data_IF_463536980609
#
_entry.id   IF_463536980609
#
_cell.length_a   1.000
_cell.length_b   1.000
_cell.length_c   1.000
_cell.angle_alpha   90.00
_cell.angle_beta   90.00
_cell.angle_gamma   90.00
#
_symmetry.space_group_name_H-M   'P 1'
#
loop_
_entity.id
_entity.type
_entity.pdbx_description
1 polymer ?
#
# COMPACT_ATOMS: atom_id res chain seq x y z
N UNK A 1 -21.01 -6.67 -7.44
CA UNK A 1 -21.44 -5.87 -6.91
C UNK A 1 -21.80 -5.03 -8.11
N UNK A 2 -22.73 -4.51 -8.01
CA UNK A 2 -23.37 -3.05 -9.31
C UNK A 2 -23.05 -1.74 -8.64
N UNK A 3 -23.55 -1.06 -9.63
CA UNK A 3 -23.27 0.13 -9.57
C UNK A 3 -24.46 1.06 -8.24
N UNK A 4 -25.34 0.28 -8.11
CA UNK A 4 -26.49 0.75 -7.59
C UNK A 4 -26.04 0.04 -6.32
N UNK A 5 -25.63 -1.14 -6.12
CA UNK A 5 -25.18 -1.47 -4.92
C UNK A 5 -24.40 -0.61 -3.74
N UNK A 6 -23.25 0.07 -4.85
CA UNK A 6 -22.60 1.02 -3.93
C UNK A 6 -23.33 2.48 -3.83
N UNK A 7 -24.37 2.76 -4.90
CA UNK A 7 -24.58 3.78 -4.28
C UNK A 7 -25.87 3.94 -2.92
N UNK A 8 -26.66 2.09 -2.67
CA UNK A 8 -27.53 1.84 -1.85
C UNK A 8 -26.44 2.21 -0.29
N UNK A 9 -24.73 1.84 -0.30
CA UNK A 9 -24.16 1.52 0.42
C UNK A 9 -23.52 2.81 1.27
N UNK A 10 -23.13 4.02 0.01
CA UNK A 10 -23.25 5.21 0.01
C UNK A 10 -24.29 5.72 1.27
N UNK A 11 -25.72 5.25 0.71
CA UNK A 11 -26.90 6.32 1.30
C UNK A 11 -26.83 6.00 2.50
N UNK A 12 -26.97 4.24 2.34
CA UNK A 12 -27.09 3.79 3.67
C UNK A 12 -26.07 4.01 5.13
N UNK A 13 -24.61 4.02 4.45
CA UNK A 13 -23.49 4.94 5.08
C UNK A 13 -24.15 6.10 5.91
N UNK A 14 -24.37 6.92 4.87
CA UNK A 14 -24.80 8.74 5.36
C UNK A 14 -25.79 8.56 6.48
N UNK A 15 -27.20 7.66 6.50
CA UNK A 15 -27.68 7.68 7.11
C UNK A 15 -27.71 7.45 8.50
N UNK A 16 -26.24 6.58 8.89
CA UNK A 16 -25.95 6.26 10.01
C UNK A 16 -24.82 7.26 10.43
N UNK A 17 -24.49 8.27 9.65
CA UNK A 17 -22.95 9.35 9.78
C UNK A 17 -21.56 8.30 10.00
N UNK A 18 -21.72 7.14 8.93
CA UNK A 18 -20.44 6.84 8.22
C UNK A 18 -20.66 6.94 7.43
N UNK A 19 -19.23 7.15 6.61
CA UNK A 19 -18.69 7.51 5.52
C UNK A 19 -17.97 6.63 4.95
N UNK A 20 -18.31 6.68 3.70
CA UNK A 20 -17.50 5.32 2.85
C UNK A 20 -16.43 5.96 2.55
N UNK A 21 -15.12 5.57 2.79
CA UNK A 21 -13.61 5.47 1.72
C UNK A 21 -13.29 4.50 0.78
N UNK A 22 -13.40 5.11 -0.44
CA UNK A 22 -12.47 4.01 -1.32
C UNK A 22 -11.17 3.84 -1.23
N UNK A 23 -10.74 2.91 -1.71
CA UNK A 23 -9.52 1.99 -2.46
C UNK A 23 -9.08 2.77 -3.87
N UNK A 24 -8.19 3.75 -3.53
CA UNK A 24 -7.29 4.83 -5.06
C UNK A 24 -6.17 3.49 -5.66
N UNK A 25 -6.04 2.90 -6.53
CA UNK A 25 -4.89 2.24 -7.17
C UNK A 25 -4.85 2.80 -8.30
N UNK A 26 -3.98 4.04 -8.13
CA UNK A 26 -3.40 5.06 -8.98
C UNK A 26 -1.53 4.92 -9.65
N UNK A 27 -1.22 3.96 -9.06
CA UNK A 27 -0.01 3.25 -10.08
C UNK A 27 0.09 2.61 -10.32
N UNK A 28 -0.82 1.60 -10.62
CA UNK A 28 -1.19 0.55 -11.48
C UNK A 28 -2.36 0.38 -12.27
N UNK A 29 -2.48 -0.34 -13.33
CA UNK A 29 -3.96 -1.06 -13.48
C UNK A 29 -3.21 -2.63 -13.76
N UNK A 30 -4.91 -3.63 -13.91
CA UNK A 30 -5.03 -4.77 -14.06
C UNK A 30 -4.21 -5.14 -15.74
N UNK A 31 -3.38 -6.25 -16.13
CA UNK A 31 -3.00 -6.40 -17.59
C UNK A 31 -4.62 -6.35 -18.54
N UNK A 32 -5.88 -7.05 -17.41
CA UNK A 32 -6.77 -6.98 -18.57
C UNK A 32 -7.91 -5.41 -18.43
N UNK A 33 -6.86 -4.49 -17.89
CA UNK A 33 -7.49 -3.12 -17.97
C UNK A 33 -7.65 -2.38 -19.25
N UNK A 34 -8.69 -2.16 -19.54
CA UNK A 34 -9.23 -1.66 -21.11
C UNK A 34 -7.73 -0.78 -21.59
N UNK A 35 -6.98 0.45 -20.87
CA UNK A 35 -6.00 1.00 -21.45
C UNK A 35 -4.75 0.32 -22.00
N UNK A 36 -4.73 -1.00 -20.99
CA UNK A 36 -3.59 -1.65 -20.95
C UNK A 36 -3.22 -2.46 -22.25
N UNK A 37 -4.96 -3.30 -22.84
CA UNK A 37 -4.91 -3.81 -23.67
C UNK A 37 -4.89 -2.99 -25.08
N UNK A 38 -5.30 -2.01 -24.68
CA UNK A 38 -5.12 -0.74 -26.29
C UNK A 38 -3.73 -0.56 -26.29
N UNK A 39 -2.82 -0.06 -25.40
CA UNK A 39 -1.27 0.15 -25.35
C UNK A 39 -0.65 -1.26 -25.79
N UNK A 40 -1.31 -2.45 -25.90
CA UNK A 40 -0.17 -3.50 -26.19
C UNK A 40 -0.49 -3.29 -27.92
N UNK A 41 -1.70 -2.65 -28.75
CA UNK A 41 -1.62 -2.38 -29.75
C UNK A 41 -0.38 -1.70 -30.71
N UNK A 42 0.25 -0.76 -29.66
CA UNK A 42 1.53 -0.01 -30.22
C UNK A 42 1.11 1.31 -29.88
N UNK A 43 3.20 2.03 -30.22
CA UNK A 43 3.01 3.46 -30.11
C UNK A 43 1.75 4.22 -30.34
N UNK A 44 1.23 3.63 -31.59
CA UNK A 44 0.51 4.61 -32.43
C UNK A 44 -0.94 4.85 -31.57
N UNK A 45 -1.01 3.80 -30.68
CA UNK A 45 -2.47 4.08 -29.81
C UNK A 45 -2.64 4.92 -28.79
N UNK A 46 -3.25 5.64 -28.71
CA UNK A 46 -3.48 6.71 -27.91
C UNK A 46 -3.36 6.39 -25.90
N UNK A 47 -3.23 5.25 -26.37
CA UNK A 47 -3.22 4.68 -24.78
C UNK A 47 -1.89 3.88 -24.41
N UNK A 48 -0.82 4.31 -25.46
CA UNK A 48 0.21 3.32 -25.16
C UNK A 48 1.24 4.02 -24.33
N UNK A 49 1.40 5.85 -24.38
CA UNK A 49 1.80 6.31 -23.59
C UNK A 49 1.44 6.63 -21.71
N UNK A 50 -0.14 5.82 -21.68
CA UNK A 50 -0.57 5.30 -20.53
C UNK A 50 0.75 4.84 -19.14
N UNK A 51 0.95 3.97 -19.92
CA UNK A 51 1.82 3.03 -19.27
C UNK A 51 4.00 3.03 -19.33
N UNK A 52 4.49 2.93 -18.49
CA UNK A 52 6.02 3.05 -18.49
C UNK A 52 6.62 1.50 -19.49
N UNK A 53 7.64 2.37 -20.63
CA UNK A 53 8.19 1.46 -21.37
C UNK A 53 9.72 1.88 -21.51
N UNK A 54 10.55 0.58 -21.93
CA UNK A 54 11.61 0.74 -21.65
C UNK A 54 12.09 -0.06 -23.01
N UNK A 55 13.42 0.05 -23.90
CA UNK A 55 13.98 -0.31 -24.80
C UNK A 55 14.51 -2.12 -24.24
N UNK A 56 15.21 -1.52 -23.41
CA UNK A 56 15.90 -2.79 -22.44
C UNK A 56 15.35 -2.19 -20.78
N UNK A 57 15.32 -3.39 -20.37
CA UNK A 57 15.17 -3.61 -18.92
C UNK A 57 16.92 -3.22 -17.99
N UNK A 58 16.45 -2.60 -16.87
CA UNK A 58 17.39 -2.18 -15.76
C UNK A 58 17.44 -2.87 -14.90
N UNK A 59 18.49 -2.98 -13.64
CA UNK A 59 18.21 -3.67 -12.55
C UNK A 59 16.91 -3.61 -11.60
N UNK A 60 16.20 -2.82 -11.77
CA UNK A 60 15.10 -2.86 -11.20
C UNK A 60 14.32 -4.07 -10.95
N UNK A 61 13.71 -4.32 -9.32
CA UNK A 61 13.56 -5.57 -9.42
C UNK A 61 11.76 -5.73 -8.66
N UNK A 62 11.21 -5.95 -8.98
CA UNK A 62 9.65 -6.30 -8.46
C UNK A 62 9.24 -6.49 -6.78
N UNK A 63 8.55 -5.88 -5.94
CA UNK A 63 8.81 -6.32 -5.03
C UNK A 63 7.81 -7.51 -4.67
N UNK A 64 7.53 -8.34 -5.77
CA UNK A 64 7.39 -9.86 -5.28
C UNK A 64 7.98 -10.58 -6.25
N UNK A 65 9.40 -10.22 -6.14
CA UNK A 65 10.21 -11.10 -6.72
C UNK A 65 10.50 -10.75 -8.40
N UNK A 66 11.82 -11.01 -8.90
CA UNK A 66 12.08 -11.13 -9.96
C UNK A 66 12.39 -9.62 -10.73
N UNK A 67 12.53 -9.39 -12.23
CA UNK A 67 12.61 -8.13 -12.60
C UNK A 67 11.36 -7.17 -12.41
N UNK A 68 11.02 -6.24 -12.51
CA UNK A 68 10.44 -5.14 -12.46
C UNK A 68 9.98 -4.95 -14.05
N UNK A 69 10.67 -5.79 -14.92
CA UNK A 69 10.14 -5.25 -16.68
C UNK A 69 9.84 -6.61 -16.99
N UNK A 70 8.78 -6.69 -18.02
CA UNK A 70 8.17 -7.72 -18.55
C UNK A 70 8.25 -7.14 -20.20
N UNK A 71 8.63 -8.42 -21.17
CA UNK A 71 9.03 -8.27 -22.65
C UNK A 71 7.62 -8.41 -23.07
N UNK A 72 7.20 -7.65 -24.43
CA UNK A 72 6.25 -8.02 -25.21
C UNK A 72 7.17 -7.95 -26.30
N UNK A 73 6.92 -9.61 -27.12
CA UNK A 73 7.44 -9.62 -28.05
C UNK A 73 7.34 -8.87 -29.74
N UNK A 74 5.80 -8.57 -29.50
CA UNK A 74 5.45 -8.26 -30.40
C UNK A 74 6.03 -6.08 -30.95
N UNK A 75 6.13 -5.86 -29.62
CA UNK A 75 6.65 -4.37 -30.03
C UNK A 75 7.95 -4.37 -29.58
N UNK A 76 8.69 -5.38 -29.19
CA UNK A 76 10.25 -5.52 -28.70
C UNK A 76 10.49 -4.14 -28.19
N UNK A 77 9.32 -4.22 -26.62
CA UNK A 77 9.31 -3.17 -25.87
C UNK A 77 9.60 -4.06 -24.42
N UNK A 78 9.35 -3.49 -23.35
CA UNK A 78 9.00 -3.73 -21.82
C UNK A 78 8.81 -2.90 -21.51
N UNK A 79 7.76 -3.35 -20.60
CA UNK A 79 6.95 -2.47 -19.44
C UNK A 79 7.13 -2.96 -18.30
N UNK A 80 6.95 -1.53 -17.52
CA UNK A 80 7.33 -1.64 -15.60
C UNK A 80 5.70 -2.14 -15.37
N UNK A 81 6.64 -3.20 -14.22
CA UNK A 81 5.77 -3.50 -12.82
C UNK A 81 6.49 -3.63 -11.57
N UNK A 82 6.11 -2.60 -11.03
CA UNK A 82 6.76 -2.59 -9.52
C UNK A 82 6.44 -3.77 -8.28
N UNK A 83 5.00 -4.59 -9.01
CA UNK A 83 4.47 -5.26 -8.10
C UNK A 83 4.16 -6.93 -9.30
N UNK A 84 3.06 -7.41 -9.65
CA UNK A 84 3.03 -8.47 -10.07
C UNK A 84 2.77 -8.06 -12.01
N UNK A 85 3.81 -8.92 -12.73
CA UNK A 85 3.42 -8.97 -14.15
C UNK A 85 1.97 -8.46 -14.73
N UNK A 86 0.96 -8.94 -14.26
CA UNK A 86 -0.47 -8.41 -14.07
C UNK A 86 -0.69 -6.76 -13.74
N UNK A 87 0.05 -6.45 -13.11
CA UNK A 87 0.03 -4.77 -12.67
C UNK A 87 1.28 -4.00 -13.38
N UNK A 88 0.84 -3.63 -14.82
CA UNK A 88 1.16 -2.71 -15.73
C UNK A 88 1.37 -1.38 -14.65
N UNK A 89 2.64 -0.37 -14.52
CA UNK A 89 2.65 0.54 -14.09
C UNK A 89 2.08 1.72 -14.65
N UNK A 90 1.92 2.93 -14.23
CA UNK A 90 1.14 3.99 -15.14
C UNK A 90 2.07 5.31 -14.90
N UNK A 91 2.08 5.80 -16.21
CA UNK A 91 2.69 6.75 -16.77
C UNK A 91 2.48 8.42 -15.96
N UNK A 92 2.78 8.96 -14.95
CA UNK A 92 2.11 9.96 -14.34
C UNK A 92 2.67 11.53 -15.51
N UNK A 93 3.36 10.95 -16.39
CA UNK A 93 3.96 11.95 -17.10
C UNK A 93 3.33 12.58 -18.06
N UNK A 94 2.46 11.49 -18.50
CA UNK A 94 0.84 11.97 -19.55
C UNK A 94 -0.17 12.65 -19.32
N UNK A 95 -0.34 13.74 -19.31
CA UNK A 95 -1.38 14.33 -19.55
C UNK A 95 -2.87 14.11 -19.36
N UNK A 96 -2.56 12.57 -20.55
CA UNK A 96 -4.61 12.56 -20.90
C UNK A 96 -4.75 11.71 -19.71
N UNK A 97 -3.48 10.85 -19.07
CA UNK A 97 -3.59 9.78 -18.30
C UNK A 97 -4.18 10.86 -16.87
N UNK A 98 -3.64 11.48 -16.62
CA UNK A 98 -3.61 12.36 -15.80
C UNK A 98 -5.10 13.08 -15.64
N UNK A 99 -5.89 13.29 -16.88
CA UNK A 99 -7.36 13.90 -16.87
C UNK A 99 -8.53 13.24 -16.24
N UNK A 100 -8.20 11.50 -17.16
CA UNK A 100 -8.62 10.28 -16.63
C UNK A 100 -9.11 9.79 -15.44
N UNK A 101 -7.93 9.80 -14.87
CA UNK A 101 -7.72 9.65 -13.28
C UNK A 101 -8.49 10.79 -12.54
N UNK A 102 -8.86 11.94 -12.87
CA UNK A 102 -9.36 13.00 -12.13
C UNK A 102 -10.93 13.28 -12.38
N UNK A 103 -11.29 12.50 -13.67
CA UNK A 103 -12.69 12.20 -14.25
C UNK A 103 -13.13 10.99 -12.95
N UNK A 104 -12.17 9.93 -12.99
CA UNK A 104 -12.58 8.90 -12.48
C UNK A 104 -12.94 9.70 -10.47
N UNK A 105 -12.10 9.98 -10.78
CA UNK A 105 -12.08 10.51 -9.00
C UNK A 105 -13.19 11.20 -8.40
N UNK A 106 -13.61 12.47 -9.51
CA UNK A 106 -14.70 13.22 -9.12
C UNK A 106 -16.15 12.60 -9.71
N UNK A 107 -15.77 11.66 -10.61
CA UNK A 107 -17.29 10.73 -10.63
C UNK A 107 -17.32 10.27 -9.01
N UNK A 108 -16.57 9.55 -8.49
CA UNK A 108 -16.77 9.05 -7.15
C UNK A 108 -17.20 10.31 -6.29
N UNK A 109 -16.81 11.55 -6.26
CA UNK A 109 -17.04 12.39 -5.12
C UNK A 109 -18.19 12.65 -5.63
N UNK A 110 -18.76 12.61 -6.74
CA UNK A 110 -20.50 13.17 -7.23
C UNK A 110 -21.02 12.33 -6.01
N UNK A 111 -20.94 10.59 -6.78
CA UNK A 111 -22.10 9.59 -6.15
C UNK A 111 -21.79 9.74 -4.66
N UNK A 112 -20.87 10.89 -3.66
CA UNK A 112 -20.76 10.66 -2.36
C UNK A 112 -20.23 9.92 -1.78
N UNK A 113 -19.16 8.80 -2.10
CA UNK A 113 -17.87 8.87 -1.30
C UNK A 113 -17.58 9.97 0.09
N UNK A 114 -17.16 9.40 1.25
CA UNK A 114 -16.96 9.98 2.44
C UNK A 114 -15.08 10.39 2.01
N UNK A 115 -14.48 9.70 1.31
CA UNK A 115 -12.85 9.89 1.08
C UNK A 115 -12.23 8.90 0.22
N UNK A 116 -11.08 8.72 0.69
CA UNK A 116 -10.22 8.21 -0.62
C UNK A 116 -8.68 7.69 0.57
N UNK A 117 -8.91 5.87 0.41
CA UNK A 117 -7.14 5.62 0.87
C UNK A 117 -5.93 5.45 -0.72
N UNK A 118 -5.36 6.19 -0.75
CA UNK A 118 -4.55 6.42 -2.11
C UNK A 118 -3.13 5.41 -1.97
N UNK A 119 -3.18 4.13 -2.57
CA UNK A 119 -2.26 2.60 -2.92
C UNK A 119 -0.95 3.10 -3.05
N UNK A 120 0.02 2.88 -2.75
CA UNK A 120 1.39 3.13 -2.85
C UNK A 120 1.49 4.44 -3.54
N UNK A 121 0.88 5.68 -2.97
CA UNK A 121 0.97 7.23 -3.50
C UNK A 121 2.34 7.14 -3.67
N UNK A 122 3.16 6.98 -2.77
CA UNK A 122 4.60 7.23 -2.82
C UNK A 122 5.29 6.79 -4.06
N UNK A 123 5.08 5.86 -5.10
CA UNK A 123 5.38 5.61 -6.05
C UNK A 123 4.75 6.37 -7.52
N UNK A 124 3.78 7.15 -7.64
CA UNK A 124 3.73 7.79 -8.85
C UNK A 124 4.48 8.81 -9.37
N UNK A 125 5.13 9.51 -8.49
CA UNK A 125 6.65 10.12 -9.07
C UNK A 125 7.77 9.54 -9.38
N UNK A 126 7.66 8.48 -9.52
CA UNK A 126 8.84 7.60 -10.19
C UNK A 126 9.99 8.31 -11.30
N UNK A 127 10.83 7.21 -11.30
CA UNK A 127 11.73 7.74 -12.40
C UNK A 127 12.36 6.69 -12.42
N UNK A 128 11.98 5.71 -13.45
CA UNK A 128 12.73 4.46 -13.66
C UNK A 128 13.94 4.14 -14.04
N UNK A 129 14.41 5.28 -14.86
CA UNK A 129 15.31 5.30 -15.52
C UNK A 129 16.58 6.11 -14.58
N UNK A 130 16.19 6.29 -13.70
CA UNK A 130 17.50 6.92 -12.70
C UNK A 130 17.21 6.04 -11.41
N UNK A 131 16.40 4.49 -11.58
CA UNK A 131 16.44 3.64 -10.15
C UNK A 131 15.66 4.41 -9.50
N UNK A 132 14.70 5.68 -9.04
CA UNK A 132 14.38 5.98 -9.10
C UNK A 132 12.44 5.32 -8.62
N UNK A 133 12.37 4.39 -7.54
CA UNK A 133 10.89 4.07 -7.66
C UNK A 133 9.90 4.37 -6.37
N UNK A 134 10.64 5.56 -5.54
CA UNK A 134 9.33 6.11 -4.32
C UNK A 134 10.03 7.25 -4.36
N UNK A 135 8.96 8.59 -3.92
CA UNK A 135 9.70 9.71 -3.28
C UNK A 135 10.58 10.40 -4.48
N UNK A 136 10.06 9.96 -5.68
CA UNK A 136 10.56 10.79 -6.43
C UNK A 136 10.40 12.48 -6.89
N UNK A 137 11.28 13.12 -7.59
CA UNK A 137 11.29 14.60 -7.70
C UNK A 137 10.11 15.36 -7.99
N UNK A 138 9.11 15.00 -8.66
CA UNK A 138 7.89 14.95 -9.50
C UNK A 138 6.62 14.66 -8.20
N UNK A 139 6.81 14.01 -7.50
CA UNK A 139 5.34 13.30 -6.38
C UNK A 139 5.06 14.35 -6.12
N UNK A 140 5.41 15.13 -4.91
CA UNK A 140 4.52 16.17 -4.13
C UNK A 140 3.61 17.22 -5.09
N UNK A 141 4.84 17.64 -6.13
CA UNK A 141 3.77 18.22 -7.24
C UNK A 141 2.51 17.87 -7.99
N UNK A 142 3.14 16.39 -8.23
CA UNK A 142 1.86 15.78 -8.93
C UNK A 142 0.55 15.35 -7.79
N UNK A 143 1.04 15.19 -6.37
CA UNK A 143 -0.45 14.89 -5.40
C UNK A 143 -0.87 16.43 -5.27
N UNK A 144 -0.25 17.39 -5.44
CA UNK A 144 -1.13 18.90 -5.07
C UNK A 144 -1.50 18.96 -6.47
N UNK A 145 -1.19 18.85 -7.82
CA UNK A 145 -2.13 19.01 -8.29
C UNK A 145 -3.58 18.04 -8.77
N UNK A 146 -3.22 16.16 -8.21
CA UNK A 146 -4.06 15.42 -7.95
C UNK A 146 -5.18 16.19 -6.51
N UNK A 147 -4.93 16.99 -5.77
CA UNK A 147 -5.80 17.43 -4.68
C UNK A 147 -6.82 18.95 -5.01
N UNK A 148 -5.96 19.56 -5.94
CA UNK A 148 -6.26 20.74 -6.72
C UNK A 148 -7.40 20.62 -7.46
N UNK A 149 -7.40 19.63 -8.25
CA UNK A 149 -8.44 18.95 -9.79
C UNK A 149 -9.43 18.37 -8.96
N UNK A 150 -9.26 17.54 -7.72
CA UNK A 150 -10.20 16.99 -7.53
C UNK A 150 -10.34 16.89 -5.85
N UNK A 151 -10.43 15.78 -5.03
CA UNK A 151 -10.69 16.24 -3.02
C UNK A 151 -10.35 17.92 -3.00
N UNK A 152 -9.32 18.96 -3.47
CA UNK A 152 -9.25 19.80 -2.42
C UNK A 152 -10.57 20.75 -2.30
N UNK A 153 -11.25 20.78 -2.85
CA UNK A 153 -12.83 21.36 -2.67
C UNK A 153 -13.40 20.77 -1.61
N UNK A 154 -13.60 19.86 -0.99
CA UNK A 154 -14.40 18.90 -0.29
C UNK A 154 -13.97 18.92 0.82
N UNK A 155 -15.03 18.81 1.76
CA UNK A 155 -14.69 17.90 2.87
C UNK A 155 -14.52 16.45 3.17
N UNK A 156 -13.41 15.68 2.79
CA UNK A 156 -13.03 14.30 2.30
C UNK A 156 -12.02 14.08 3.13
N UNK A 157 -11.91 12.73 3.77
CA UNK A 157 -10.80 12.20 4.55
C UNK A 157 -9.98 11.91 3.50
N UNK A 158 -9.09 12.11 2.81
CA UNK A 158 -7.73 11.36 2.01
C UNK A 158 -6.42 10.84 3.03
N UNK A 159 -5.96 9.36 3.03
CA UNK A 159 -5.00 9.26 3.65
C UNK A 159 -4.34 8.49 2.13
N UNK A 160 -2.84 8.54 2.41
CA UNK A 160 -1.90 8.03 1.17
C UNK A 160 -1.24 6.89 2.33
N UNK A 161 -1.09 6.09 1.11
CA UNK A 161 0.06 4.67 1.57
C UNK A 161 1.34 5.26 1.26
N UNK A 162 2.35 5.37 2.68
CA UNK A 162 3.71 5.72 2.27
C UNK A 162 4.47 4.43 2.60
N UNK A 163 5.23 4.04 2.12
CA UNK A 163 5.99 2.89 2.77
C UNK A 163 7.74 3.31 2.63
N UNK A 164 7.86 4.39 2.56
CA UNK A 164 9.26 5.96 2.25
C UNK A 164 9.00 6.69 3.01
N UNK A 165 7.94 6.71 3.74
CA UNK A 165 7.79 8.04 4.57
C UNK A 165 8.35 7.50 6.03
N UNK A 166 9.18 8.83 6.35
CA UNK A 166 9.58 9.12 7.43
C UNK A 166 8.76 10.87 8.61
N UNK A 167 9.60 10.91 9.53
CA UNK A 167 8.70 11.84 10.31
C UNK A 167 8.99 13.47 9.18
N UNK A 168 10.32 13.50 8.75
CA UNK A 168 10.41 14.78 7.80
C UNK A 168 9.81 14.32 6.70
N UNK A 169 9.61 13.96 5.78
CA UNK A 169 8.76 13.99 4.79
C UNK A 169 7.39 13.61 4.90
N UNK A 170 6.65 12.96 5.58
CA UNK A 170 5.46 12.91 6.29
C UNK A 170 4.58 14.51 5.88
N UNK A 171 5.72 15.55 6.24
CA UNK A 171 5.32 16.69 7.09
C UNK A 171 4.45 16.69 5.47
N UNK A 172 5.55 16.89 4.36
CA UNK A 172 5.24 17.57 2.96
C UNK A 172 3.65 16.78 2.49
N UNK A 173 3.39 15.51 2.99
CA UNK A 173 2.40 15.11 3.04
C UNK A 173 0.97 15.36 3.42
N UNK A 174 1.28 16.00 5.03
CA UNK A 174 -0.35 15.93 5.54
C UNK A 174 0.04 17.20 6.40
N UNK A 175 0.73 18.00 6.31
CA UNK A 175 0.87 19.52 6.77
C UNK A 175 -0.57 20.11 6.20
N UNK A 176 -1.36 20.82 6.81
CA UNK A 176 -2.18 21.41 6.01
C UNK A 176 -2.18 22.48 5.12
N UNK A 177 -0.66 23.20 5.60
CA UNK A 177 -0.68 24.07 4.36
C UNK A 177 -0.58 23.59 2.69
N UNK A 178 0.10 22.32 2.46
CA UNK A 178 0.38 21.72 2.22
C UNK A 178 -0.50 21.29 0.62
N UNK A 179 -1.58 21.15 0.96
CA UNK A 179 -2.59 20.96 0.32
C UNK A 179 -2.51 19.29 -0.43
N UNK A 180 -1.90 18.48 0.16
CA UNK A 180 -2.13 16.87 -0.07
C UNK A 180 -2.84 16.08 0.33
N UNK A 181 -2.60 15.66 1.10
CA UNK A 181 -3.76 14.89 1.65
C UNK A 181 -4.23 14.85 3.85
N UNK A 182 -5.10 14.51 4.14
CA UNK A 182 -5.22 14.71 5.15
C UNK A 182 -4.31 14.23 6.41
N UNK A 183 -3.73 12.98 5.94
CA UNK A 183 -3.15 11.92 6.97
C UNK A 183 -2.08 10.76 6.19
N UNK A 184 -1.41 10.26 6.57
CA UNK A 184 -0.29 9.03 5.57
C UNK A 184 -0.24 7.93 6.62
N UNK A 185 0.04 7.00 6.16
CA UNK A 185 0.41 5.44 6.54
C UNK A 185 1.86 5.32 6.95
N UNK A 186 2.29 5.15 7.09
CA UNK A 186 3.98 4.76 8.00
C UNK A 186 4.13 3.55 8.66
N UNK A 187 4.86 2.86 7.71
CA UNK A 187 5.04 1.38 7.91
C UNK A 187 6.30 0.90 8.69
N UNK A 188 7.48 2.48 9.13
CA UNK A 188 8.17 1.69 9.85
C UNK A 188 8.25 1.07 11.59
N UNK A 189 7.20 0.85 11.66
CA UNK A 189 7.17 0.38 13.14
C UNK A 189 6.66 -1.64 12.45
N UNK A 190 6.72 -1.72 11.18
CA UNK A 190 6.02 -2.92 10.49
C UNK A 190 7.28 -3.66 10.48
N UNK A 191 8.64 -2.90 10.40
CA UNK A 191 10.04 -3.33 9.85
C UNK A 191 10.83 -3.91 10.97
N UNK A 192 10.05 -3.55 12.32
CA UNK A 192 11.15 -4.04 13.62
C UNK A 192 11.39 -5.72 14.11
N UNK A 193 10.48 -5.86 13.06
CA UNK A 193 11.01 -7.92 13.41
C UNK A 193 11.50 -8.57 12.20
N UNK A 194 12.39 -7.87 11.38
CA UNK A 194 12.82 -8.35 10.41
C UNK A 194 14.88 -7.32 10.34
N UNK A 195 15.17 -8.65 9.93
CA UNK A 195 17.09 -8.47 10.45
C UNK A 195 17.65 -7.19 9.37
N UNK A 196 18.00 -6.22 9.71
CA UNK A 196 18.58 -4.92 9.20
C UNK A 196 18.94 -5.07 7.67
N UNK A 197 18.74 -4.44 6.82
CA UNK A 197 19.28 -4.99 5.39
C UNK A 197 18.56 -5.95 4.81
N UNK A 198 18.08 -6.57 5.46
CA UNK A 198 17.57 -7.60 4.38
C UNK A 198 16.16 -7.52 4.23
N UNK A 199 15.46 -8.82 3.77
CA UNK A 199 13.80 -8.72 3.36
C UNK A 199 13.07 -9.03 4.24
N UNK A 200 12.05 -8.66 4.74
CA UNK A 200 10.42 -8.91 5.18
C UNK A 200 10.69 -10.22 6.03
N UNK A 201 11.40 -11.22 4.99
CA UNK A 201 11.10 -12.84 5.29
C UNK A 201 12.35 -12.94 6.50
N UNK A 202 13.22 -12.11 6.35
CA UNK A 202 14.32 -12.38 6.88
C UNK A 202 14.00 -11.91 8.51
N UNK A 203 13.62 -13.11 9.52
CA UNK A 203 13.00 -12.43 10.77
C UNK A 203 14.32 -11.81 11.95
N UNK A 204 13.51 -11.29 12.61
CA UNK A 204 14.49 -11.12 14.06
C UNK A 204 13.47 -10.39 15.13
N UNK A 205 14.40 -10.94 16.41
CA UNK A 205 13.01 -10.42 17.46
C UNK A 205 12.41 -9.20 17.51
N UNK A 206 11.32 -9.61 17.73
CA UNK A 206 10.61 -7.54 18.28
C UNK A 206 11.21 -7.68 19.28
N UNK A 207 11.65 -6.01 19.11
CA UNK A 207 12.29 -5.31 20.82
C UNK A 207 11.03 -4.31 21.15
N UNK A 208 10.68 -4.81 22.13
CA UNK A 208 9.22 -3.44 22.89
C UNK A 208 9.89 -2.17 23.13
N UNK A 209 11.38 -1.86 23.08
CA UNK A 209 11.66 -0.47 23.25
C UNK A 209 11.82 0.16 21.84
N UNK A 210 12.21 -0.59 21.09
CA UNK A 210 12.51 -0.04 19.55
C UNK A 210 11.14 -0.06 18.97
N UNK A 211 10.19 -0.57 19.03
CA UNK A 211 8.60 -0.64 18.89
C UNK A 211 8.23 0.97 19.79
N UNK A 212 8.45 1.30 20.99
CA UNK A 212 8.20 2.41 21.37
C UNK A 212 8.84 3.25 21.28
N UNK A 213 10.08 3.50 21.18
CA UNK A 213 10.87 4.84 20.21
C UNK A 213 10.15 5.18 18.92
N UNK A 214 10.30 4.25 18.04
CA UNK A 214 9.23 4.21 16.66
C UNK A 214 8.26 5.08 16.83
N UNK A 215 7.63 4.86 17.46
CA UNK A 215 5.92 4.64 18.08
C UNK A 215 5.89 6.86 18.28
N UNK A 216 7.01 6.43 19.66
CA UNK A 216 7.23 8.28 19.97
C UNK A 216 7.55 8.77 19.49
N UNK A 217 8.80 8.82 18.22
CA UNK A 217 9.22 9.07 17.22
C UNK A 217 7.72 10.23 16.52
N UNK A 218 7.08 8.87 16.22
CA UNK A 218 6.24 9.90 15.06
C UNK A 218 5.40 10.36 15.95
N UNK A 219 4.66 10.39 17.25
CA UNK A 219 3.55 11.13 17.74
C UNK A 219 4.37 12.33 18.51
N UNK A 220 5.41 12.77 18.36
CA UNK A 220 6.97 13.48 18.63
C UNK A 220 7.13 14.77 17.68
N UNK A 221 7.32 13.94 16.98
CA UNK A 221 7.92 14.99 15.45
C UNK A 221 6.65 15.41 14.38
N UNK A 222 5.33 15.17 13.86
CA UNK A 222 4.51 15.31 13.49
C UNK A 222 3.40 16.22 14.32
N UNK A 223 3.80 16.69 15.43
CA UNK A 223 2.89 17.72 16.08
C UNK A 223 2.93 18.81 16.02
N UNK A 224 1.88 19.24 14.87
CA UNK A 224 2.13 20.88 14.69
C UNK A 224 2.19 20.67 13.07
N UNK A 225 2.84 19.40 12.76
CA UNK A 225 3.23 19.51 11.35
C UNK A 225 2.45 18.72 10.27
N UNK A 226 1.68 17.85 11.26
CA UNK A 226 0.86 16.46 9.97
C UNK A 226 -0.21 15.95 10.70
N UNK A 227 -0.43 14.65 10.81
CA UNK A 227 -1.45 14.12 11.32
C UNK A 227 -0.91 12.63 11.41
N UNK A 228 -0.77 11.98 11.75
CA UNK A 228 -0.67 10.27 11.97
C UNK A 228 -1.95 9.39 11.72
N UNK A 229 -2.08 8.39 10.85
CA UNK A 229 -2.74 7.39 11.19
C UNK A 229 -2.32 6.09 11.55
N UNK A 230 -2.73 6.26 12.84
CA UNK A 230 -2.57 4.75 13.80
C UNK A 230 -3.18 3.34 12.94
N UNK A 231 -2.42 2.62 13.60
CA UNK A 231 -3.00 0.82 12.99
C UNK A 231 -1.48 0.13 13.01
N UNK A 232 -2.14 -1.09 13.74
CA UNK A 232 -1.21 -2.14 13.93
C UNK A 232 -1.14 -3.04 12.83
N UNK A 233 -2.09 -3.31 12.10
CA UNK A 233 -1.96 -4.28 10.59
C UNK A 233 -3.34 -3.88 9.70
N UNK A 234 -3.21 -4.42 8.30
CA UNK A 234 -4.23 -4.12 7.41
C UNK A 234 -3.99 -5.74 6.78
N UNK A 235 -4.79 -5.95 5.55
CA UNK A 235 -4.80 -6.82 4.29
C UNK A 235 -3.37 -7.44 3.99
N UNK A 236 -2.48 -6.43 4.32
CA UNK A 236 -1.28 -7.06 3.81
C UNK A 236 -0.11 -7.25 4.54
N UNK A 237 -0.93 -7.49 5.87
CA UNK A 237 -0.17 -7.76 7.23
C UNK A 237 -0.25 -8.92 8.09
N UNK A 238 0.37 -10.03 8.57
CA UNK A 238 0.15 -10.68 10.15
C UNK A 238 -0.86 -9.84 10.96
N UNK A 239 -1.92 -10.59 11.54
CA UNK A 239 -2.30 -10.20 12.52
C UNK A 239 -1.71 -9.53 13.72
N UNK A 240 -2.53 -8.52 14.27
CA UNK A 240 -1.84 -7.54 15.21
C UNK A 240 -0.92 -8.74 16.52
N UNK A 241 -1.99 -9.38 17.33
CA UNK A 241 -1.82 -9.99 18.44
C UNK A 241 -1.13 -11.19 18.19
N UNK A 242 -0.79 -12.05 16.87
CA UNK A 242 0.35 -12.86 16.45
C UNK A 242 2.00 -12.49 16.54
N UNK A 243 1.81 -10.97 15.92
CA UNK A 243 2.81 -10.28 15.40
C UNK A 243 3.70 -9.39 17.27
N UNK A 244 2.54 -8.23 17.31
CA UNK A 244 3.38 -7.80 18.43
C UNK A 244 2.74 -8.10 20.02
N UNK A 245 1.69 -9.14 20.26
CA UNK A 245 1.35 -10.08 21.60
C UNK A 245 1.75 -11.06 21.79
N UNK A 246 0.44 -11.82 22.24
CA UNK A 246 0.84 -13.10 22.44
C UNK A 246 -0.31 -13.86 22.20
N UNK A 247 -0.46 -14.86 21.25
CA UNK A 247 -1.80 -15.08 20.70
C UNK A 247 -1.90 -16.17 21.40
N UNK A 248 -1.32 -17.21 22.46
CA UNK A 248 -1.63 -18.56 23.12
C UNK A 248 -2.96 -18.03 23.72
N UNK A 249 -3.78 -19.09 23.99
CA UNK A 249 -5.83 -19.08 24.51
C UNK A 249 -5.44 -18.68 25.46
N UNK A 250 -4.06 -18.52 26.97
CA UNK A 250 -4.69 -17.72 27.93
C UNK A 250 -4.14 -16.53 27.84
N UNK A 251 -3.27 -15.83 26.71
CA UNK A 251 -3.24 -14.55 26.56
C UNK A 251 -3.54 -13.26 25.71
N UNK A 252 -4.41 -14.22 24.70
CA UNK A 252 -4.68 -13.92 23.49
C UNK A 252 -5.75 -12.27 23.90
N UNK A 253 -6.74 -12.59 24.11
CA UNK A 253 -7.63 -11.33 25.11
C UNK A 253 -7.23 -10.52 25.95
N UNK A 254 -5.59 -10.61 26.67
CA UNK A 254 -4.98 -9.64 27.60
C UNK A 254 -4.06 -8.66 26.05
N UNK A 255 -3.56 -9.69 25.20
CA UNK A 255 -2.41 -8.91 24.61
C UNK A 255 -3.24 -7.95 23.34
N UNK A 256 -5.09 -8.04 23.04
CA UNK A 256 -5.74 -7.63 22.21
C UNK A 256 -6.09 -6.44 22.65
N UNK A 257 -6.40 -6.58 24.10
CA UNK A 257 -6.72 -5.67 24.92
C UNK A 257 -5.83 -4.35 25.31
N UNK A 258 -4.42 -4.94 25.02
CA UNK A 258 -3.17 -3.94 25.63
C UNK A 258 -2.88 -3.57 24.26
N UNK A 259 -3.12 -4.15 22.85
CA UNK A 259 -2.73 -3.46 21.44
C UNK A 259 -3.52 -2.57 21.80
N UNK A 260 -4.98 -2.66 21.56
CA UNK A 260 -5.93 -1.61 21.29
C UNK A 260 -6.04 -0.46 22.17
N UNK A 261 -5.40 -0.57 23.51
CA UNK A 261 -5.41 0.45 24.53
C UNK A 261 -4.07 1.19 23.86
N UNK A 262 -3.40 0.86 23.63
CA UNK A 262 -1.61 1.58 23.24
C UNK A 262 -2.29 2.33 21.95
N UNK A 263 -2.54 1.58 20.81
CA UNK A 263 -3.44 2.50 19.35
C UNK A 263 -4.23 3.41 20.25
N UNK A 264 -5.12 3.14 20.82
CA UNK A 264 -6.30 4.74 21.03
C UNK A 264 -6.16 5.65 21.90
N UNK A 265 -4.56 5.18 22.56
CA UNK A 265 -4.61 6.41 23.65
C UNK A 265 -2.96 7.28 22.86
N UNK A 266 -2.71 7.01 21.41
CA UNK A 266 -1.76 7.81 20.74
C UNK A 266 -3.19 8.87 19.91
N UNK A 267 -2.31 9.90 19.88
CA UNK A 267 -2.30 11.09 19.24
C UNK A 267 -2.89 10.42 17.70
N UNK A 268 -4.23 10.96 16.76
CA UNK A 268 -4.00 10.31 15.30
C UNK A 268 -5.20 9.27 15.32
N UNK A 269 -5.54 8.99 14.04
CA UNK A 269 -6.37 8.76 13.38
C UNK A 269 -6.81 6.92 13.58
N UNK A 270 -7.51 6.10 14.62
CA UNK A 270 -6.99 4.96 14.77
C UNK A 270 -8.21 4.49 13.78
N UNK A 271 -6.95 3.44 12.58
CA UNK A 271 -7.40 2.10 11.96
C UNK A 271 -7.84 0.67 12.48
N UNK A 272 -8.85 0.54 12.52
CA UNK A 272 -9.19 -1.05 13.07
C UNK A 272 -9.39 -1.98 11.90
N UNK A 273 -8.37 -2.86 11.53
CA UNK A 273 -8.58 -3.74 10.59
C UNK A 273 -9.72 -5.06 10.74
N UNK A 274 -10.76 -5.65 10.18
CA UNK A 274 -11.61 -6.13 9.94
C UNK A 274 -11.00 -7.37 10.52
N UNK A 275 -11.96 -8.16 11.64
CA UNK A 275 -11.81 -8.99 12.51
C UNK A 275 -10.88 -8.70 14.06
N UNK A 276 -9.98 -7.65 13.72
CA UNK A 276 -8.88 -6.84 15.01
C UNK A 276 -9.93 -6.89 16.15
N UNK A 277 -11.27 -5.85 16.22
CA UNK A 277 -12.45 -5.99 17.16
C UNK A 277 -12.64 -7.35 17.68
N UNK A 278 -12.57 -8.32 17.23
CA UNK A 278 -12.63 -9.90 18.04
C UNK A 278 -11.58 -10.25 18.24
N UNK A 279 -10.62 -9.95 18.22
CA UNK A 279 -8.94 -10.23 18.50
C UNK A 279 -8.41 -11.53 17.36
N UNK A 280 -8.79 -11.25 16.39
CA UNK A 280 -8.19 -12.41 15.44
C UNK A 280 -6.91 -12.92 15.31
N UNK A 281 -6.24 -13.84 15.03
CA UNK A 281 -4.97 -14.34 15.18
C UNK A 281 -5.03 -15.16 13.63
N UNK A 282 -3.31 -14.86 13.55
CA UNK A 282 -2.62 -15.76 12.04
C UNK A 282 -3.03 -16.96 11.84
N UNK A 283 -3.73 -17.63 10.73
CA UNK A 283 -3.89 -18.92 10.33
C UNK A 283 -2.49 -19.73 10.36
N UNK A 284 -2.43 -20.64 11.07
CA UNK A 284 -0.36 -21.11 10.41
C UNK A 284 -1.15 -21.99 9.30
N UNK A 285 0.43 -22.08 8.34
CA UNK A 285 -0.05 -23.05 7.43
C UNK A 285 1.35 -23.93 7.66
N UNK A 286 1.26 -25.17 6.81
CA UNK A 286 2.17 -25.95 7.31
C UNK A 286 2.80 -26.64 5.99
N UNK A 287 1.89 -26.21 4.38
CA UNK A 287 2.54 -26.54 3.09
C UNK A 287 2.20 -25.25 2.68
N UNK A 288 3.28 -25.17 1.50
CA UNK A 288 3.16 -23.70 1.01
C UNK A 288 1.88 -23.73 -0.12
N UNK A 289 0.89 -25.05 -0.32
CA UNK A 289 0.19 -24.55 -1.24
C UNK A 289 -1.11 -24.53 -0.42
N UNK A 290 -0.98 -24.17 0.85
CA UNK A 290 -2.36 -23.69 1.93
C UNK A 290 -2.34 -21.63 1.39
N UNK A 291 -1.13 -21.30 1.36
CA UNK A 291 -1.14 -19.91 0.25
C UNK A 291 -1.46 -19.86 -0.89
N UNK A 292 -2.71 -18.72 -0.61
CA UNK A 292 -2.90 -17.98 -1.92
C UNK A 292 -2.39 -16.67 -2.13
N UNK A 293 -1.43 -16.17 -1.38
CA UNK A 293 -0.65 -15.13 -1.69
C UNK A 293 0.16 -15.66 -2.92
N UNK A 294 0.27 -14.76 -3.68
CA UNK A 294 1.35 -14.43 -4.77
C UNK A 294 2.88 -14.29 -4.39
N UNK A 295 3.03 -13.01 -3.26
CA UNK A 295 4.08 -12.56 -3.01
C UNK A 295 4.90 -13.83 -2.46
N UNK A 296 4.05 -14.46 -0.99
CA UNK A 296 4.67 -15.39 -0.34
C UNK A 296 5.05 -16.76 -1.45
N UNK A 297 4.46 -17.03 -2.44
CA UNK A 297 4.21 -18.24 -3.55
C UNK A 297 5.60 -18.15 -4.10
N UNK A 298 5.79 -16.98 -4.54
CA UNK A 298 7.12 -16.44 -5.61
C UNK A 298 8.08 -16.19 -4.50
N UNK A 299 7.87 -15.36 -3.15
CA UNK A 299 9.37 -15.65 -2.79
C UNK A 299 10.02 -17.38 -2.12
N UNK A 300 8.80 -17.85 -2.14
CA UNK A 300 9.20 -19.71 -1.22
C UNK A 300 9.88 -20.35 -2.46
N UNK A 301 9.08 -20.00 -3.80
CA UNK A 301 10.28 -20.25 -5.04
C UNK A 301 11.62 -20.02 -5.09
N UNK A 302 11.50 -18.67 -5.31
CA UNK A 302 12.69 -17.76 -5.11
C UNK A 302 13.37 -18.52 -3.78
N UNK A 303 13.32 -18.37 -3.14
CA UNK A 303 14.07 -18.76 -1.85
C UNK A 303 14.63 -20.69 -1.67
N UNK A 304 13.79 -21.61 -1.79
CA UNK A 304 13.78 -22.90 -2.23
C UNK A 304 15.42 -22.75 -3.47
N UNK A 305 15.13 -22.58 -4.23
CA UNK A 305 16.21 -22.32 -5.12
C UNK A 305 17.77 -21.82 -4.45
N UNK A 306 17.24 -20.87 -4.27
CA UNK A 306 18.39 -20.20 -3.01
C UNK A 306 19.47 -20.93 -1.74
N UNK A 307 18.79 -21.97 -1.89
CA UNK A 307 18.54 -23.39 -0.62
C UNK A 307 18.29 -23.32 0.36
N UNK A 308 17.46 -21.95 0.86
CA UNK A 308 16.75 -22.38 2.13
C UNK A 308 15.50 -23.70 2.57
N UNK A 309 15.90 -23.84 3.59
CA UNK A 309 15.02 -25.14 3.82
C UNK A 309 13.12 -24.86 3.65
N UNK A 310 12.61 -25.67 3.59
CA UNK A 310 11.33 -25.71 3.85
C UNK A 310 10.62 -25.04 4.94
N UNK A 311 11.60 -26.10 6.23
CA UNK A 311 11.27 -25.43 7.83
C UNK A 311 11.58 -23.79 7.84
N UNK A 312 12.69 -23.40 7.55
CA UNK A 312 12.43 -21.98 7.60
C UNK A 312 11.50 -20.90 6.85
N UNK A 313 11.52 -21.71 5.89
CA UNK A 313 10.15 -21.00 4.57
C UNK A 313 9.16 -20.61 5.46
N UNK A 314 8.65 -21.69 5.89
CA UNK A 314 7.24 -21.94 6.28
C UNK A 314 7.17 -21.20 8.12
N UNK A 315 8.36 -21.13 8.57
CA UNK A 315 8.36 -20.44 9.88
C UNK A 315 8.10 -19.00 9.32
N UNK A 316 9.05 -18.39 8.10
CA UNK A 316 9.09 -17.11 8.19
C UNK A 316 7.65 -16.20 7.39
N UNK A 317 6.76 -17.35 6.88
CA UNK A 317 5.74 -17.32 6.33
C UNK A 317 4.55 -16.99 7.11
N UNK A 318 4.65 -18.02 8.28
CA UNK A 318 3.99 -17.81 9.31
C UNK A 318 3.88 -16.52 10.29
N UNK A 319 5.23 -16.03 10.13
CA UNK A 319 4.84 -14.88 10.87
C UNK A 319 4.95 -13.27 10.00
N UNK A 320 5.14 -13.56 8.49
CA UNK A 320 5.07 -12.72 8.12
C UNK A 320 4.30 -12.71 7.05
N UNK A 321 3.70 -13.62 6.26
CA UNK A 321 2.48 -14.20 5.71
C UNK A 321 1.32 -12.78 5.35
N UNK A 322 0.58 -12.73 4.35
CA UNK A 322 -1.06 -11.99 4.66
C UNK A 322 -2.04 -12.80 5.20
N UNK A 323 -2.54 -12.49 5.85
CA UNK A 323 -3.92 -13.59 6.68
C UNK A 323 -4.87 -13.25 5.70
N UNK A 324 -5.17 -14.19 4.42
CA UNK A 324 -6.04 -13.97 3.38
C UNK A 324 -6.87 -15.23 3.52
#
# INVERSE_FOLDING_TARGET
GTMEDMEELIAEGHKRNIKIIMDLVLNHTSDEHFWFQEALKGPDNPYYDYYVWADEPNELRSTFSGSAWEYVPHLNKYYLHQFSVKQPDLNWKNPALKQEIWDMINFWIEKGVGGFRLDVIDLIGKEPEKLITADGPTLHPLIQELNEKTFGAYDLVTVGETWSADPENAQLYSHPDRKEFSMIFQFEHVGLDQQEGKEKWDLAPLDPARLHNVLSKWQTELVGKGWNSLFWNNHDLPRAISRFGDDRPAFRELSGKMLAIYLHFMSGTPYIYQGEEIGMINTPITDINQADDIETRRMYAERIENGFTKEELITSINAKGRDN
#
